data_IF_842054391671
#
_entry.id   IF_842054391671
#
_cell.length_a   1.000
_cell.length_b   1.000
_cell.length_c   1.000
_cell.angle_alpha   90.00
_cell.angle_beta   90.00
_cell.angle_gamma   90.00
#
_symmetry.space_group_name_H-M   'P 1'
#
loop_
_entity.id
_entity.type
_entity.pdbx_description
1 polymer ?
#
# COMPACT_ATOMS: atom_id res chain seq x y z
N UNK A 1 -3.70 39.33 -9.32
CA UNK A 1 -2.90 37.83 -8.94
C UNK A 1 -3.96 36.54 -8.55
N UNK A 2 -3.60 35.24 -9.00
CA UNK A 2 -4.69 34.45 -8.51
C UNK A 2 -4.70 34.35 -6.92
N UNK A 3 -5.81 34.25 -6.27
CA UNK A 3 -6.18 33.87 -4.92
C UNK A 3 -5.23 32.87 -4.79
N UNK A 4 -4.06 32.85 -3.50
CA UNK A 4 -3.28 32.22 -2.97
C UNK A 4 -4.61 30.99 -2.03
N UNK A 5 -4.73 29.99 -2.14
CA UNK A 5 -5.75 28.80 -1.51
C UNK A 5 -5.03 29.13 -0.02
N UNK A 6 -6.10 28.98 0.82
CA UNK A 6 -5.41 29.00 2.11
C UNK A 6 -5.12 27.54 2.32
N UNK A 7 -4.36 26.73 3.49
CA UNK A 7 -3.57 25.83 3.88
C UNK A 7 -4.83 24.55 4.12
N UNK A 8 -6.06 25.18 4.49
CA UNK A 8 -7.37 24.46 4.60
C UNK A 8 -8.05 24.13 3.09
N UNK A 9 -8.13 25.24 2.08
CA UNK A 9 -8.81 25.07 1.33
C UNK A 9 -8.05 24.07 0.53
N UNK A 10 -6.75 24.36 0.19
CA UNK A 10 -5.54 23.38 -0.14
C UNK A 10 -5.31 21.78 0.37
N UNK A 11 -5.86 21.31 1.53
CA UNK A 11 -5.71 19.91 1.95
C UNK A 11 -6.75 19.62 1.73
N UNK A 12 -8.28 20.43 1.35
CA UNK A 12 -9.38 19.67 0.84
C UNK A 12 -9.50 19.31 -0.68
N UNK A 13 -8.53 20.33 -0.94
CA UNK A 13 -8.71 19.92 -2.61
C UNK A 13 -8.04 18.88 -3.19
N UNK A 14 -6.38 18.49 -2.07
CA UNK A 14 -5.87 17.74 -2.64
C UNK A 14 -6.42 16.02 -1.74
N UNK A 15 -7.52 16.23 -0.87
CA UNK A 15 -7.84 15.22 -0.32
C UNK A 15 -8.96 14.94 -1.27
N UNK A 16 -9.98 15.51 -1.90
CA UNK A 16 -10.99 15.38 -2.62
C UNK A 16 -10.51 14.78 -4.25
N UNK A 17 -9.23 15.21 -4.25
CA UNK A 17 -8.22 14.69 -5.68
C UNK A 17 -8.08 13.76 -5.68
N UNK A 18 -7.28 13.09 -4.65
CA UNK A 18 -7.22 11.87 -3.98
C UNK A 18 -8.41 11.07 -3.85
N UNK A 19 -9.65 11.09 -2.84
CA UNK A 19 -10.33 10.33 -3.54
C UNK A 19 -11.36 9.92 -4.68
N UNK A 20 -10.82 10.83 -5.89
CA UNK A 20 -11.23 10.84 -7.04
C UNK A 20 -10.66 9.87 -8.00
N UNK A 21 -9.03 10.44 -7.51
CA UNK A 21 -7.85 9.44 -8.29
C UNK A 21 -8.59 8.02 -7.66
N UNK A 22 -8.51 7.51 -6.73
CA UNK A 22 -9.12 6.19 -6.31
C UNK A 22 -10.10 5.97 -6.86
N UNK A 23 -11.31 6.46 -7.27
CA UNK A 23 -12.65 6.22 -8.02
C UNK A 23 -12.33 5.71 -9.22
N UNK A 24 -11.13 7.14 -10.03
CA UNK A 24 -10.89 6.63 -11.12
C UNK A 24 -10.33 5.32 -11.88
N UNK A 25 -9.50 4.81 -10.48
CA UNK A 25 -8.10 3.57 -10.74
C UNK A 25 -9.33 2.99 -10.93
N UNK A 26 -10.03 2.38 -10.23
CA UNK A 26 -11.09 1.32 -9.32
C UNK A 26 -11.74 1.24 -10.63
N UNK A 27 -12.41 2.26 -11.06
CA UNK A 27 -13.66 2.16 -12.49
C UNK A 27 -12.88 2.45 -13.65
N UNK A 28 -11.82 2.85 -14.06
CA UNK A 28 -10.70 2.82 -15.27
C UNK A 28 -9.56 2.40 -15.44
N UNK A 29 -8.98 2.48 -14.49
CA UNK A 29 -7.70 2.20 -14.09
C UNK A 29 -6.67 3.43 -15.03
N UNK A 30 -5.30 3.60 -14.79
CA UNK A 30 -4.43 4.53 -14.98
C UNK A 30 -4.34 5.26 -16.53
N UNK A 31 -4.55 4.15 -17.72
CA UNK A 31 -4.18 4.33 -18.65
C UNK A 31 -5.36 5.21 -19.23
N UNK A 32 -6.40 4.73 -18.81
CA UNK A 32 -7.77 6.18 -19.48
C UNK A 32 -8.14 6.79 -18.93
N UNK A 33 -7.67 7.08 -17.06
CA UNK A 33 -7.70 8.45 -16.38
C UNK A 33 -6.50 9.56 -17.34
N UNK A 34 -7.77 10.77 -17.30
CA UNK A 34 -6.89 11.76 -17.43
C UNK A 34 -6.82 13.11 -16.49
N UNK A 35 -5.78 13.67 -16.40
CA UNK A 35 -5.87 15.13 -15.52
C UNK A 35 -7.38 15.85 -16.16
N UNK A 36 -8.12 15.97 -17.00
CA UNK A 36 -9.03 16.67 -17.37
C UNK A 36 -10.04 15.98 -16.36
N UNK A 37 -10.41 14.54 -16.92
CA UNK A 37 -11.68 13.89 -15.77
C UNK A 37 -11.32 14.39 -14.12
N UNK A 38 -9.92 13.94 -14.01
CA UNK A 38 -9.92 14.30 -12.58
C UNK A 38 -10.20 15.63 -11.93
N UNK A 39 -10.07 16.65 -12.77
CA UNK A 39 -9.94 18.12 -11.89
C UNK A 39 -11.88 18.34 -12.72
N UNK A 40 -12.14 17.87 -13.44
CA UNK A 40 -13.65 17.99 -13.49
C UNK A 40 -14.40 17.42 -12.32
N UNK A 41 -14.09 16.10 -11.88
CA UNK A 41 -14.78 15.64 -10.69
C UNK A 41 -14.58 16.45 -9.44
N UNK A 42 -13.55 16.98 -9.42
CA UNK A 42 -12.77 17.68 -8.18
C UNK A 42 -13.84 19.30 -8.62
N UNK A 43 -14.57 19.47 -9.69
CA UNK A 43 -14.57 21.49 -10.01
C UNK A 43 -13.58 21.81 -10.06
N UNK A 44 -12.39 21.91 -10.52
CA UNK A 44 -11.33 22.50 -9.99
C UNK A 44 -10.72 23.05 -11.68
N UNK A 45 -10.29 23.85 -12.11
CA UNK A 45 -9.31 24.56 -12.85
C UNK A 45 -7.71 23.45 -12.51
N UNK A 46 -7.69 22.62 -14.38
CA UNK A 46 -6.63 22.23 -14.64
C UNK A 46 -5.35 22.76 -13.96
N UNK A 47 -4.99 24.32 -14.30
CA UNK A 47 -3.80 24.70 -13.68
C UNK A 47 -3.66 24.08 -12.62
N UNK A 48 -4.86 24.58 -11.95
CA UNK A 48 -4.42 23.89 -9.86
C UNK A 48 -4.17 22.30 -9.61
N UNK A 49 -4.31 21.34 -10.80
CA UNK A 49 -3.58 20.44 -10.57
C UNK A 49 -2.17 20.08 -10.37
N UNK A 50 -2.15 21.16 -11.24
CA UNK A 50 -0.30 21.26 -11.36
C UNK A 50 0.23 22.08 -10.43
N UNK A 51 -0.07 22.40 -9.30
CA UNK A 51 -0.26 22.68 -8.22
C UNK A 51 0.30 21.82 -6.94
N UNK A 52 -0.49 20.56 -7.07
CA UNK A 52 -0.04 19.42 -6.42
C UNK A 52 0.50 18.23 -6.83
N UNK A 53 0.11 18.04 -8.14
CA UNK A 53 0.59 17.22 -8.83
C UNK A 53 1.43 17.46 -10.10
N UNK A 54 3.07 17.09 -10.52
CA UNK A 54 3.58 17.40 -11.62
C UNK A 54 3.02 16.18 -12.90
N UNK A 55 2.06 15.32 -12.36
CA UNK A 55 1.50 14.56 -13.22
C UNK A 55 0.71 13.41 -12.71
N UNK A 56 -0.32 12.92 -12.98
CA UNK A 56 -1.19 11.76 -12.67
C UNK A 56 -1.09 11.28 -11.85
N UNK A 57 0.16 10.24 -12.55
CA UNK A 57 1.27 9.11 -12.35
C UNK A 57 1.22 9.36 -10.64
N UNK A 58 1.79 10.61 -10.24
CA UNK A 58 2.19 11.21 -9.02
C UNK A 58 0.92 10.91 -7.79
N UNK A 59 -0.08 11.25 -8.46
CA UNK A 59 -1.11 11.28 -7.47
C UNK A 59 -1.36 10.06 -7.43
N UNK A 60 -1.68 8.67 -8.24
CA UNK A 60 -1.81 7.76 -8.47
C UNK A 60 -1.19 6.90 -6.88
N UNK A 61 0.08 7.14 -7.98
CA UNK A 61 1.28 6.42 -6.23
C UNK A 61 0.83 7.02 -4.98
N UNK A 62 0.49 8.08 -4.90
CA UNK A 62 0.40 8.77 -3.14
C UNK A 62 -1.22 8.30 -3.07
N UNK A 63 -1.97 7.54 -4.00
CA UNK A 63 -3.29 6.99 -3.67
C UNK A 63 -3.02 5.70 -3.26
N UNK A 64 -2.58 5.29 -3.81
CA UNK A 64 -1.60 3.47 -3.96
C UNK A 64 -0.88 3.33 -2.61
N UNK A 65 -0.08 4.26 -1.92
CA UNK A 65 0.71 4.48 -0.30
C UNK A 65 -0.21 4.69 0.55
N UNK A 66 -1.00 5.75 0.14
CA UNK A 66 -2.20 5.56 1.50
C UNK A 66 -3.75 4.33 1.89
N UNK A 67 -3.85 3.90 0.65
CA UNK A 67 -4.05 2.44 0.78
C UNK A 67 -3.17 1.66 1.39
N UNK A 68 -1.87 1.36 1.37
CA UNK A 68 -0.61 0.62 1.53
C UNK A 68 -1.05 1.03 3.08
N UNK A 69 -1.29 2.60 3.70
CA UNK A 69 -0.67 2.69 4.96
C UNK A 69 -1.95 2.34 6.02
N UNK A 70 -2.72 2.59 5.74
CA UNK A 70 -4.54 2.45 5.77
C UNK A 70 -4.73 0.76 6.53
N UNK A 71 -4.50 -0.08 5.06
CA UNK A 71 -3.76 -1.47 5.61
C UNK A 71 -2.81 -1.76 7.05
N UNK A 72 -1.73 -0.80 6.96
CA UNK A 72 -0.90 -0.99 7.83
C UNK A 72 -1.37 -0.94 9.17
N UNK A 73 -1.97 0.26 8.89
CA UNK A 73 -2.71 0.69 10.09
C UNK A 73 -4.04 0.12 10.52
N UNK A 74 -4.39 -0.73 10.24
CA UNK A 74 -5.49 -1.03 10.78
C UNK A 74 -4.89 -2.80 11.48
N UNK A 75 -3.93 -2.82 10.59
CA UNK A 75 -3.36 -4.28 11.34
C UNK A 75 -2.34 -4.33 12.67
N UNK A 76 -1.90 -2.58 12.76
CA UNK A 76 -1.32 -2.43 14.29
C UNK A 76 -2.32 -1.94 15.31
N UNK A 77 -3.86 -1.79 15.07
CA UNK A 77 -4.74 -1.67 15.61
C UNK A 77 -4.90 -2.79 16.31
N UNK A 78 -5.06 -3.98 15.14
CA UNK A 78 -5.91 -4.99 15.40
C UNK A 78 -4.90 -5.70 16.76
N UNK A 79 -3.35 -5.26 16.50
CA UNK A 79 -2.67 -5.72 17.09
C UNK A 79 -2.43 -5.36 18.50
N UNK A 80 -2.53 -3.87 18.94
CA UNK A 80 -3.16 -3.23 20.35
C UNK A 80 -4.63 -3.58 20.93
N UNK A 81 -5.06 -3.91 20.13
CA UNK A 81 -6.10 -4.80 20.80
C UNK A 81 -6.26 -5.91 21.16
N UNK A 82 -5.15 -6.66 20.59
CA UNK A 82 -5.52 -8.33 21.36
C UNK A 82 -4.80 -8.15 22.43
N UNK A 83 -5.54 -9.33 23.59
CA UNK A 83 -5.05 -9.02 25.07
C UNK A 83 -4.03 -10.66 25.19
N UNK A 84 -3.82 -10.83 24.16
CA UNK A 84 -3.25 -12.04 24.51
C UNK A 84 -2.01 -12.02 23.36
N UNK A 85 -0.51 -12.70 23.49
CA UNK A 85 0.67 -12.50 22.83
C UNK A 85 0.36 -13.44 21.47
N UNK A 86 0.81 -12.95 20.62
CA UNK A 86 0.43 -13.11 19.17
C UNK A 86 1.17 -14.16 18.95
N UNK A 87 0.94 -15.78 18.47
CA UNK A 87 1.45 -16.53 18.27
C UNK A 87 1.42 -16.76 16.51
N UNK A 88 2.44 -17.20 16.34
CA UNK A 88 2.71 -17.87 14.55
C UNK A 88 1.54 -17.80 13.94
N UNK A 89 1.01 -18.91 14.38
CA UNK A 89 -0.42 -18.75 13.64
C UNK A 89 -1.45 -18.17 13.77
N UNK A 90 -1.45 -17.13 14.78
CA UNK A 90 -2.30 -16.22 14.87
C UNK A 90 -2.10 -14.99 13.93
N UNK A 91 -1.06 -14.82 13.94
CA UNK A 91 -0.71 -13.65 13.55
C UNK A 91 -0.78 -13.97 11.36
N UNK A 92 0.01 -15.05 11.34
CA UNK A 92 -0.61 -15.72 10.03
C UNK A 92 -2.08 -15.43 9.64
N UNK A 93 -2.54 -16.30 10.03
CA UNK A 93 -4.48 -15.93 9.82
C UNK A 93 -4.44 -14.64 9.86
N UNK A 94 -4.08 -14.04 10.91
CA UNK A 94 -4.39 -12.56 10.66
C UNK A 94 -3.86 -11.44 9.82
N UNK A 95 -2.99 -11.54 9.28
CA UNK A 95 -2.24 -11.02 7.72
C UNK A 95 -2.97 -11.81 6.58
N UNK A 96 -3.12 -12.92 6.48
CA UNK A 96 -4.05 -13.66 5.45
C UNK A 96 -5.57 -13.12 5.65
N UNK A 97 -5.86 -12.89 6.18
CA UNK A 97 -7.46 -12.34 6.27
C UNK A 97 -7.55 -10.81 5.85
N UNK A 98 -6.94 -10.25 6.11
CA UNK A 98 -6.16 -8.63 5.71
C UNK A 98 -6.21 -8.93 4.39
N UNK A 99 -4.78 -9.99 3.92
CA UNK A 99 -4.83 -10.24 2.35
C UNK A 99 -6.08 -10.43 1.54
N UNK A 100 -6.73 -11.60 2.31
CA UNK A 100 -8.32 -11.52 1.33
C UNK A 100 -9.35 -10.54 1.25
N UNK A 101 -9.50 -9.79 2.59
CA UNK A 101 -10.21 -8.48 2.52
C UNK A 101 -9.62 -7.29 1.63
N UNK A 102 -8.14 -7.17 1.47
CA UNK A 102 -7.36 -6.40 0.14
C UNK A 102 -8.02 -7.38 -0.83
N UNK A 103 -7.81 -8.39 -1.49
CA UNK A 103 -7.93 -9.22 -2.58
C UNK A 103 -10.04 -9.10 -2.77
N UNK A 104 -10.72 -9.06 -2.21
CA UNK A 104 -12.01 -8.84 -1.84
C UNK A 104 -12.23 -8.05 -2.81
N UNK A 105 -12.24 -7.59 -4.04
CA UNK A 105 -12.57 -6.46 -5.21
C UNK A 105 -11.64 -5.37 -5.15
N UNK A 106 -11.51 -4.55 -3.91
CA UNK A 106 -11.15 -3.39 -4.53
C UNK A 106 -9.45 -3.17 -4.80
N UNK A 107 -8.29 -3.92 -3.98
CA UNK A 107 -6.74 -3.83 -4.88
C UNK A 107 -7.14 -4.44 -5.86
N UNK A 108 -8.16 -5.92 -6.69
CA UNK A 108 -7.83 -5.88 -7.97
C UNK A 108 -8.15 -5.21 -8.95
N UNK A 109 -9.47 -4.71 -8.61
CA UNK A 109 -9.54 -3.21 -9.49
C UNK A 109 -9.16 -1.97 -9.44
N UNK A 110 -8.27 -1.36 -8.74
CA UNK A 110 -7.68 -0.46 -7.59
C UNK A 110 -6.27 -0.51 -8.67
N UNK A 111 -5.99 -1.48 -9.37
CA UNK A 111 -4.64 -1.57 -9.77
C UNK A 111 -4.11 -3.47 -10.48
N UNK A 112 -3.42 -2.80 -11.65
CA UNK A 112 -2.86 -4.14 -12.48
C UNK A 112 -1.26 -4.32 -12.25
N UNK A 113 -0.21 -5.30 -12.45
CA UNK A 113 0.48 -4.98 -12.51
C UNK A 113 0.99 -4.40 -13.97
N UNK A 114 0.60 -3.99 -14.49
CA UNK A 114 0.53 -3.52 -16.01
C UNK A 114 0.49 -1.76 -14.93
N UNK A 115 -1.07 -1.09 -14.45
CA UNK A 115 -0.88 0.23 -14.26
C UNK A 115 0.49 0.34 -13.30
N UNK A 116 0.77 -0.79 -12.06
CA UNK A 116 2.22 -0.56 -11.66
C UNK A 116 2.87 0.03 -12.44
N UNK A 117 3.38 -0.47 -13.34
CA UNK A 117 4.14 -0.22 -14.17
C UNK A 117 4.30 1.06 -14.56
N UNK A 118 3.16 1.23 -15.18
CA UNK A 118 3.21 2.77 -16.03
C UNK A 118 3.40 3.67 -14.83
N UNK A 119 2.80 3.97 -13.57
CA UNK A 119 3.47 4.72 -12.63
C UNK A 119 5.01 4.75 -11.83
N UNK A 120 5.21 3.46 -12.25
CA UNK A 120 6.76 3.40 -11.51
C UNK A 120 7.48 3.86 -12.59
N UNK A 121 7.75 3.90 -13.99
CA UNK A 121 8.09 4.54 -14.98
C UNK A 121 8.45 5.95 -14.90
N UNK A 122 6.92 6.88 -14.42
CA UNK A 122 7.49 7.88 -14.45
C UNK A 122 7.73 8.60 -13.37
N UNK A 123 7.57 7.77 -12.10
CA UNK A 123 8.36 8.43 -10.53
C UNK A 123 9.80 8.71 -10.65
N UNK A 124 9.62 10.03 -10.17
CA UNK A 124 10.86 10.40 -9.53
C UNK A 124 11.77 9.51 -8.55
N UNK A 125 12.77 8.51 -8.84
CA UNK A 125 13.42 7.58 -7.69
C UNK A 125 13.27 8.15 -6.17
N UNK A 126 13.27 9.29 -5.88
CA UNK A 126 13.16 9.99 -4.53
C UNK A 126 11.55 9.64 -3.48
N UNK A 127 10.65 9.75 -4.83
CA UNK A 127 9.19 9.70 -4.37
C UNK A 127 9.14 8.11 -4.23
N UNK A 128 10.04 7.10 -4.47
CA UNK A 128 9.89 5.96 -4.42
C UNK A 128 10.63 5.87 -3.22
N UNK A 129 12.07 6.28 -2.73
CA UNK A 129 12.88 5.83 -2.01
C UNK A 129 12.00 6.57 -0.50
N UNK A 130 11.59 7.65 -0.57
CA UNK A 130 10.39 7.77 0.90
C UNK A 130 9.74 7.01 1.03
N UNK A 131 8.73 6.30 0.36
CA UNK A 131 8.02 5.40 0.61
C UNK A 131 9.19 4.28 1.32
N UNK A 132 10.01 3.72 0.49
CA UNK A 132 10.38 2.16 1.50
C UNK A 132 10.65 3.04 2.79
N UNK A 133 11.77 3.70 2.89
CA UNK A 133 12.07 4.49 4.52
C UNK A 133 10.34 4.28 5.19
N UNK A 134 9.19 4.95 4.74
CA UNK A 134 8.04 5.29 5.35
C UNK A 134 7.72 3.37 5.88
N UNK A 135 7.57 2.66 4.73
CA UNK A 135 7.20 1.29 5.14
C UNK A 135 8.47 0.34 6.18
N UNK A 136 9.62 0.65 5.97
CA UNK A 136 10.53 0.30 6.89
C UNK A 136 10.64 0.84 8.21
N UNK A 137 10.29 2.45 8.44
CA UNK A 137 10.02 2.19 9.48
C UNK A 137 8.41 2.17 10.00
N UNK A 138 7.55 2.16 9.60
CA UNK A 138 6.10 1.68 10.08
C UNK A 138 6.10 0.00 10.36
N UNK A 139 6.81 -1.05 9.29
CA UNK A 139 7.73 -2.09 10.10
C UNK A 139 8.08 -2.47 11.08
N UNK A 140 9.20 -1.32 11.74
CA UNK A 140 9.74 -1.87 12.56
C UNK A 140 9.42 -1.21 13.89
N UNK A 141 8.06 -0.23 13.68
CA UNK A 141 7.34 -0.04 14.91
C UNK A 141 6.43 -1.17 15.23
N UNK A 142 5.52 -1.79 14.45
CA UNK A 142 4.91 -3.31 14.14
C UNK A 142 5.69 -4.31 15.18
N UNK A 143 6.89 -4.25 14.42
CA UNK A 143 7.69 -5.34 15.59
C UNK A 143 8.05 -5.21 16.59
N UNK A 144 8.16 -4.13 17.21
CA UNK A 144 8.39 -3.54 17.88
C UNK A 144 7.49 -3.98 19.08
N UNK A 145 6.06 -3.81 19.03
CA UNK A 145 4.86 -4.75 19.83
C UNK A 145 4.78 -6.28 19.94
N UNK A 146 5.56 -6.76 18.83
CA UNK A 146 5.11 -8.49 19.02
C UNK A 146 6.43 -8.76 20.23
N UNK A 147 6.28 -9.46 21.07
CA UNK A 147 6.60 -9.92 21.90
C UNK A 147 7.03 -11.51 21.72
N UNK A 148 8.92 -11.32 21.32
CA UNK A 148 9.29 -12.29 21.14
C UNK A 148 9.81 -12.28 19.31
N UNK A 149 9.39 -11.31 18.82
CA UNK A 149 9.78 -11.00 17.10
C UNK A 149 10.89 -10.31 17.22
N UNK A 150 12.20 -11.32 16.07
CA UNK A 150 13.11 -10.38 16.02
C UNK A 150 13.31 -9.43 15.52
N UNK A 151 14.10 -8.31 16.17
CA UNK A 151 14.24 -6.83 15.61
C UNK A 151 15.00 -6.92 14.99
N UNK A 152 15.82 -7.51 14.85
CA UNK A 152 17.28 -7.33 13.54
C UNK A 152 16.94 -7.34 12.13
N UNK A 153 17.25 -7.07 11.36
CA UNK A 153 16.70 -6.77 9.90
C UNK A 153 15.12 -6.67 9.56
N UNK A 154 14.39 -5.03 10.69
CA UNK A 154 13.09 -5.26 10.32
C UNK A 154 12.86 -4.37 8.79
N UNK A 155 14.22 -4.12 8.02
CA UNK A 155 13.75 -3.73 6.80
C UNK A 155 13.72 -4.60 5.27
N UNK A 156 14.69 -5.77 6.08
CA UNK A 156 14.78 -7.08 5.08
C UNK A 156 13.01 -7.42 5.58
N UNK A 157 12.76 -8.07 6.76
CA UNK A 157 11.07 -7.90 6.90
C UNK A 157 9.72 -7.42 6.00
N UNK A 158 10.39 -5.81 5.97
CA UNK A 158 9.31 -4.91 5.60
C UNK A 158 9.57 -4.80 3.95
N UNK A 159 10.76 -5.30 3.77
CA UNK A 159 10.94 -5.64 1.95
C UNK A 159 10.07 -6.78 1.82
N UNK A 160 10.45 -8.15 2.05
CA UNK A 160 9.65 -8.99 2.05
C UNK A 160 7.98 -9.08 2.56
N UNK A 161 7.33 -8.49 3.12
CA UNK A 161 6.03 -8.14 3.56
C UNK A 161 5.44 -7.51 2.50
N UNK A 162 6.17 -6.64 1.64
CA UNK A 162 5.99 -5.97 0.75
C UNK A 162 5.71 -6.75 -0.95
N UNK A 163 6.82 -7.66 -0.71
CA UNK A 163 7.05 -8.55 -2.00
C UNK A 163 5.78 -9.58 -2.17
N UNK A 164 5.41 -9.73 -0.92
CA UNK A 164 4.24 -10.91 -0.82
C UNK A 164 3.02 -9.82 -1.25
N UNK A 165 2.56 -8.41 -0.49
CA UNK A 165 1.53 -7.82 -0.75
C UNK A 165 1.67 -6.97 -2.29
N UNK A 166 2.88 -7.05 -2.90
CA UNK A 166 2.87 -7.25 -4.70
C UNK A 166 2.17 -7.98 -5.67
N UNK A 167 2.44 -9.52 -4.74
CA UNK A 167 2.01 -10.38 -5.39
C UNK A 167 0.27 -10.65 -6.21
N UNK A 168 -0.37 -9.89 -5.00
CA UNK A 168 -1.51 -9.70 -5.23
C UNK A 168 -1.78 -9.08 -6.74
N UNK A 169 -1.15 -8.28 -7.43
CA UNK A 169 -1.10 -7.61 -8.60
C UNK A 169 -0.89 -8.49 -9.56
N UNK A 170 -0.27 -9.89 -9.38
CA UNK A 170 0.33 -11.31 -10.25
C UNK A 170 -0.29 -12.25 -10.01
N UNK A 171 -1.66 -11.78 -9.88
CA UNK A 171 -2.39 -13.85 -9.39
C UNK A 171 -2.41 -14.27 -10.38
N UNK A 172 -2.94 -13.97 -11.55
CA UNK A 172 -2.67 -14.67 -13.09
C UNK A 172 -1.45 -15.45 -13.02
N UNK A 173 -0.49 -14.70 -13.09
CA UNK A 173 0.70 -15.10 -12.92
C UNK A 173 1.39 -16.34 -12.23
N UNK A 174 0.75 -16.16 -11.05
CA UNK A 174 1.29 -17.02 -9.78
C UNK A 174 0.55 -18.35 -9.78
N UNK A 175 -1.22 -18.05 -10.52
CA UNK A 175 -2.15 -19.07 -10.96
C UNK A 175 -3.26 -18.62 -9.55
N UNK A 176 -4.16 -18.50 -10.08
CA UNK A 176 -5.26 -18.44 -9.59
C UNK A 176 -6.08 -19.46 -8.10
N UNK A 177 -5.81 -20.55 -8.90
CA UNK A 177 -6.40 -21.73 -8.11
C UNK A 177 -5.19 -21.77 -6.68
N UNK A 178 -4.41 -21.54 -6.65
CA UNK A 178 -3.17 -21.90 -5.45
C UNK A 178 -2.79 -20.53 -4.55
N UNK A 179 -3.31 -19.16 -5.03
CA UNK A 179 -2.84 -17.90 -4.54
C UNK A 179 -3.04 -17.74 -2.94
N UNK A 180 -4.34 -18.48 -2.24
CA UNK A 180 -4.69 -18.37 -1.06
C UNK A 180 -3.29 -19.22 -0.31
N UNK A 181 -3.01 -20.41 -0.61
CA UNK A 181 -2.27 -21.26 -0.06
C UNK A 181 -1.06 -21.12 -0.69
N UNK A 182 -0.54 -20.20 -1.70
CA UNK A 182 0.98 -19.49 -1.94
C UNK A 182 1.30 -18.04 -0.72
N UNK A 183 0.41 -17.42 -0.92
CA UNK A 183 0.28 -16.45 0.47
C UNK A 183 0.30 -17.18 1.87
N UNK A 184 0.02 -18.10 2.04
CA UNK A 184 -0.41 -18.64 2.99
C UNK A 184 1.11 -19.49 3.47
N UNK A 185 1.41 -19.98 2.56
CA UNK A 185 3.01 -20.75 2.68
C UNK A 185 4.03 -19.97 3.05
N UNK A 186 4.39 -18.33 2.43
CA UNK A 186 5.36 -17.35 2.62
C UNK A 186 5.03 -16.10 3.36
N UNK A 187 3.74 -16.11 4.00
CA UNK A 187 3.68 -15.13 5.17
C UNK A 187 3.87 -16.34 6.63
N UNK A 188 3.52 -17.62 6.10
CA UNK A 188 3.99 -18.29 7.33
C UNK A 188 5.22 -18.32 7.80
N UNK A 189 6.27 -19.08 6.61
CA UNK A 189 7.58 -18.82 6.31
C UNK A 189 8.44 -17.50 6.88
N UNK A 190 7.86 -16.57 6.52
CA UNK A 190 8.39 -15.15 7.50
C UNK A 190 7.65 -15.33 8.90
N UNK A 191 6.95 -15.17 9.02
CA UNK A 191 6.41 -15.77 10.46
C UNK A 191 7.04 -16.45 11.40
N UNK A 192 7.94 -17.79 10.76
CA UNK A 192 9.03 -18.55 11.21
C UNK A 192 10.34 -17.80 11.68
N UNK A 193 10.70 -17.35 10.65
CA UNK A 193 11.94 -16.80 10.75
C UNK A 193 11.96 -15.58 11.87
N UNK A 194 11.07 -14.67 11.84
CA UNK A 194 10.51 -13.53 12.44
C UNK A 194 10.61 -14.11 13.91
N UNK A 195 10.17 -15.26 14.23
CA UNK A 195 10.24 -15.81 15.37
C UNK A 195 11.16 -16.29 16.18
N UNK A 196 11.85 -17.15 15.39
CA UNK A 196 12.90 -18.35 15.61
C UNK A 196 14.24 -18.12 14.96
N UNK A 197 14.58 -17.41 14.37
CA UNK A 197 15.79 -16.65 13.63
C UNK A 197 15.57 -17.93 12.50
N UNK A 198 17.15 -17.30 11.46
CA UNK A 198 17.78 -17.92 10.65
C UNK A 198 18.39 -18.98 11.42
N UNK A 199 17.52 -20.76 11.34
CA UNK A 199 18.26 -21.67 11.80
C UNK A 199 19.79 -21.79 10.98
N UNK A 200 20.72 -20.99 11.07
CA UNK A 200 21.81 -21.54 9.98
C UNK A 200 22.96 -21.09 10.96
N UNK A 201 23.05 -21.94 11.49
CA UNK A 201 25.02 -22.08 12.23
C UNK A 201 25.20 -23.49 11.66
#
# INVERSE_FOLDING_TARGET
MPRSFTDSERAYLQQRLQDEALNCLVLYGVKKTTVDELVKRVKMPKGTFYLFYPFKEALFFEVILQYHDKVQQRLQNLLAENTLPPTIDSLTELLLKMYQEADSDLLRRLLTGEDLELIIRKLPPEMTQEHLEHDDFSISQLLAQIPGAQKANAELYSAAFRAVFLMLLHKKEIGESFMDETMRLLIKGLMIQLFHGDHND
#
